data_IF_728609443361
#
_entry.id   IF_728609443361
#
_cell.length_a   1.000
_cell.length_b   1.000
_cell.length_c   1.000
_cell.angle_alpha   90.00
_cell.angle_beta   90.00
_cell.angle_gamma   90.00
#
_symmetry.space_group_name_H-M   'P 1'
#
loop_
_entity.id
_entity.type
_entity.pdbx_description
1 polymer ?
#
# COMPACT_ATOMS: atom_id res chain seq x y z
N UNK A 1 -60.24 -36.05 -36.28
CA UNK A 1 -59.20 -36.45 -36.56
C UNK A 1 -57.99 -36.58 -36.64
N UNK A 2 -57.39 -35.67 -36.79
CA UNK A 2 -55.68 -34.75 -36.68
C UNK A 2 -55.58 -34.34 -35.44
N UNK A 3 -55.07 -34.98 -34.46
CA UNK A 3 -54.34 -34.16 -33.29
C UNK A 3 -53.66 -35.50 -32.58
N UNK A 4 -52.49 -36.41 -33.20
CA UNK A 4 -52.00 -37.47 -32.47
C UNK A 4 -50.98 -37.83 -32.84
N UNK A 5 -50.19 -37.00 -34.09
CA UNK A 5 -48.93 -37.79 -34.71
C UNK A 5 -47.95 -36.63 -34.82
N UNK A 6 -47.36 -35.86 -33.57
CA UNK A 6 -46.41 -35.14 -33.71
C UNK A 6 -45.26 -35.36 -32.68
N UNK A 7 -46.27 -36.63 -31.37
CA UNK A 7 -45.36 -36.22 -30.29
C UNK A 7 -44.30 -37.84 -30.28
N UNK A 8 -43.68 -38.25 -31.79
CA UNK A 8 -42.78 -39.22 -31.55
C UNK A 8 -41.73 -39.40 -31.84
N UNK A 9 -41.32 -38.00 -32.74
CA UNK A 9 -40.15 -37.82 -33.40
C UNK A 9 -39.07 -37.12 -32.47
N UNK A 10 -39.48 -36.99 -31.27
CA UNK A 10 -38.12 -36.81 -30.59
C UNK A 10 -37.53 -36.92 -29.44
N UNK A 11 -37.62 -38.58 -29.12
CA UNK A 11 -37.00 -39.41 -28.43
C UNK A 11 -36.04 -40.24 -28.99
N UNK A 12 -34.61 -40.41 -28.55
CA UNK A 12 -33.31 -40.99 -29.42
C UNK A 12 -32.74 -40.66 -30.47
N UNK A 13 -32.04 -39.11 -29.78
CA UNK A 13 -31.02 -39.25 -30.40
C UNK A 13 -29.52 -38.67 -29.44
N UNK A 14 -29.72 -39.64 -28.50
CA UNK A 14 -28.22 -39.44 -27.76
C UNK A 14 -26.91 -39.45 -28.23
N UNK A 15 -26.05 -39.01 -28.70
CA UNK A 15 -24.38 -38.77 -28.96
C UNK A 15 -23.90 -37.77 -27.82
N UNK A 16 -22.71 -38.46 -27.44
CA UNK A 16 -21.94 -37.72 -26.21
C UNK A 16 -20.95 -36.93 -26.95
N UNK A 17 -21.60 -35.71 -26.29
CA UNK A 17 -20.32 -34.33 -26.29
C UNK A 17 -20.07 -33.93 -25.12
N UNK A 18 -19.04 -34.48 -24.49
CA UNK A 18 -18.23 -34.74 -23.33
C UNK A 18 -18.67 -33.22 -22.64
N UNK A 19 -18.74 -33.83 -20.95
CA UNK A 19 -18.86 -32.46 -20.11
C UNK A 19 -18.12 -31.37 -20.27
N UNK A 20 -17.80 -30.71 -21.65
CA UNK A 20 -17.11 -29.48 -20.79
C UNK A 20 -17.44 -28.71 -19.86
N UNK A 21 -17.02 -29.07 -19.04
CA UNK A 21 -17.05 -28.34 -17.55
C UNK A 21 -16.98 -26.70 -17.72
N UNK A 22 -17.99 -25.71 -17.46
CA UNK A 22 -17.68 -24.16 -17.68
C UNK A 22 -16.63 -24.21 -17.22
N UNK A 23 -15.59 -23.25 -17.97
CA UNK A 23 -14.56 -22.89 -17.16
C UNK A 23 -15.04 -21.66 -16.15
N UNK A 24 -14.03 -22.38 -14.46
CA UNK A 24 -14.27 -21.49 -13.33
C UNK A 24 -13.75 -19.82 -13.40
N UNK A 25 -14.69 -19.65 -14.01
CA UNK A 25 -14.28 -18.06 -14.05
C UNK A 25 -13.49 -17.58 -12.91
N UNK A 26 -12.58 -17.26 -12.89
CA UNK A 26 -12.05 -16.81 -11.64
C UNK A 26 -12.02 -15.36 -11.99
N UNK A 27 -12.89 -14.94 -11.33
CA UNK A 27 -12.88 -13.44 -11.29
C UNK A 27 -14.19 -12.85 -12.70
N UNK A 28 -15.30 -12.88 -12.76
CA UNK A 28 -16.21 -12.11 -12.43
C UNK A 28 -16.89 -11.76 -11.09
N UNK A 29 -15.94 -10.30 -11.40
CA UNK A 29 -16.13 -8.74 -10.54
C UNK A 29 -17.78 -8.89 -11.07
N UNK A 30 -19.07 -9.01 -10.36
CA UNK A 30 -19.93 -9.11 -11.14
C UNK A 30 -19.77 -6.94 -10.94
N UNK A 31 -20.04 -6.81 -12.40
CA UNK A 31 -19.59 -4.97 -12.74
C UNK A 31 -21.01 -4.61 -11.73
N UNK A 32 -21.04 -3.98 -10.87
CA UNK A 32 -22.27 -3.38 -10.30
C UNK A 32 -22.62 -2.37 -11.79
N UNK A 33 -23.54 -2.59 -11.90
CA UNK A 33 -24.22 -1.79 -12.45
C UNK A 33 -25.01 -0.52 -12.01
N UNK A 34 -24.38 1.03 -11.98
CA UNK A 34 -24.62 1.91 -11.44
C UNK A 34 -26.54 2.56 -11.88
N UNK A 35 -27.12 2.11 -11.03
CA UNK A 35 -28.39 2.41 -11.07
C UNK A 35 -28.72 3.96 -11.11
N UNK A 36 -28.77 4.17 -12.29
CA UNK A 36 -28.69 5.87 -12.96
C UNK A 36 -30.46 6.34 -12.62
N UNK A 37 -31.40 5.56 -12.41
CA UNK A 37 -32.45 5.31 -11.42
C UNK A 37 -32.32 6.00 -10.44
N UNK A 38 -31.70 5.02 -9.62
CA UNK A 38 -31.73 5.28 -8.19
C UNK A 38 -31.04 7.09 -7.67
N UNK A 39 -30.03 7.28 -8.57
CA UNK A 39 -29.29 8.19 -8.28
C UNK A 39 -30.09 9.69 -8.44
N UNK A 40 -30.43 9.24 -9.56
CA UNK A 40 -31.79 10.29 -9.90
C UNK A 40 -32.60 10.61 -8.92
N UNK A 41 -33.15 8.94 -7.98
CA UNK A 41 -33.88 9.42 -6.94
C UNK A 41 -33.65 10.11 -5.81
N UNK A 42 -32.35 9.65 -5.58
CA UNK A 42 -31.38 10.07 -4.00
C UNK A 42 -31.77 11.69 -4.56
N UNK A 43 -31.28 12.33 -5.42
CA UNK A 43 -31.03 13.97 -5.56
C UNK A 43 -32.39 14.30 -5.62
N UNK A 44 -33.54 13.78 -6.05
CA UNK A 44 -34.73 14.03 -5.51
C UNK A 44 -35.16 14.62 -4.16
N UNK A 45 -34.82 13.59 -3.25
CA UNK A 45 -35.24 13.11 -2.34
C UNK A 45 -34.20 13.73 -1.46
N UNK A 46 -32.65 13.88 -1.67
CA UNK A 46 -31.87 14.98 -1.16
C UNK A 46 -32.27 16.81 -1.40
N UNK A 47 -32.42 17.14 -2.32
CA UNK A 47 -33.32 18.18 -1.96
C UNK A 47 -34.76 18.19 -1.22
N UNK A 48 -35.66 17.25 -1.13
CA UNK A 48 -36.53 17.29 -0.67
C UNK A 48 -36.56 17.36 1.03
N UNK A 49 -35.20 17.15 1.42
CA UNK A 49 -34.94 17.24 2.75
C UNK A 49 -34.36 18.01 3.25
N UNK A 50 -34.64 19.29 4.47
CA UNK A 50 -34.18 20.20 4.42
C UNK A 50 -32.81 20.00 5.21
N UNK A 51 -31.92 20.82 5.03
CA UNK A 51 -30.31 21.39 4.41
C UNK A 51 -29.98 21.24 6.33
N UNK A 52 -30.69 21.87 7.35
CA UNK A 52 -30.13 21.76 8.37
C UNK A 52 -31.18 20.87 9.55
N UNK A 53 -30.34 19.71 9.95
CA UNK A 53 -30.85 18.75 10.85
C UNK A 53 -32.24 17.98 10.96
N UNK A 54 -32.85 17.45 9.80
CA UNK A 54 -33.79 16.58 10.16
C UNK A 54 -33.93 15.69 11.34
N UNK A 55 -33.25 15.73 11.99
CA UNK A 55 -33.36 14.91 13.67
C UNK A 55 -33.17 15.90 14.43
N UNK A 56 -33.66 17.29 14.23
CA UNK A 56 -34.24 18.70 14.77
C UNK A 56 -35.30 18.94 14.60
N UNK A 57 -35.99 18.33 14.25
CA UNK A 57 -37.68 18.12 13.96
C UNK A 57 -38.20 17.18 14.23
N UNK A 58 -39.39 16.82 15.07
CA UNK A 58 -40.02 15.14 14.96
C UNK A 58 -40.14 14.56 13.55
N UNK A 59 -39.53 13.63 12.90
CA UNK A 59 -39.48 13.66 11.54
C UNK A 59 -40.94 12.88 11.23
N UNK A 60 -41.49 13.56 9.81
CA UNK A 60 -42.45 12.56 9.36
C UNK A 60 -42.49 11.34 9.06
N UNK A 61 -43.60 10.41 9.15
CA UNK A 61 -43.40 9.22 8.85
C UNK A 61 -42.60 9.34 7.20
N UNK A 62 -43.01 9.54 6.22
CA UNK A 62 -42.60 10.02 5.17
C UNK A 62 -41.40 10.28 4.97
N UNK A 63 -41.24 11.72 5.55
CA UNK A 63 -39.36 11.86 6.11
C UNK A 63 -38.81 10.46 6.43
N UNK A 64 -39.30 9.85 7.19
CA UNK A 64 -38.25 8.89 7.85
C UNK A 64 -38.40 7.69 6.79
N UNK A 65 -39.26 7.43 5.85
CA UNK A 65 -38.90 6.53 4.97
C UNK A 65 -37.95 6.96 4.00
N UNK A 66 -37.86 8.59 3.26
CA UNK A 66 -36.65 8.70 2.41
C UNK A 66 -35.60 8.78 3.16
N UNK A 67 -34.88 8.68 4.16
CA UNK A 67 -34.44 8.44 5.21
C UNK A 67 -33.64 7.03 5.15
N UNK A 68 -34.24 6.31 5.47
CA UNK A 68 -34.20 4.85 5.67
C UNK A 68 -34.04 4.62 4.19
N UNK A 69 -34.46 4.70 3.17
CA UNK A 69 -34.23 4.35 2.01
C UNK A 69 -32.81 4.81 1.74
N UNK A 70 -32.50 6.36 1.68
CA UNK A 70 -31.19 7.07 1.36
C UNK A 70 -29.60 5.80 2.29
N UNK A 71 -30.35 5.77 3.67
CA UNK A 71 -29.12 4.90 4.36
C UNK A 71 -29.19 3.80 3.57
N UNK A 72 -30.16 3.26 3.63
CA UNK A 72 -29.48 1.76 2.83
C UNK A 72 -29.51 1.71 1.43
N UNK A 73 -29.60 2.60 0.32
CA UNK A 73 -28.75 2.91 -0.69
C UNK A 73 -27.54 3.38 -1.01
N UNK A 74 -27.26 4.05 0.62
CA UNK A 74 -25.16 4.47 0.62
C UNK A 74 -25.12 3.93 0.63
N UNK A 75 -24.87 2.50 1.82
CA UNK A 75 -24.39 0.91 1.59
C UNK A 75 -24.01 0.41 0.84
N UNK A 76 -25.45 0.19 -0.15
CA UNK A 76 -25.11 -0.81 -1.48
C UNK A 76 -24.84 -0.23 -2.45
N UNK A 77 -24.28 1.22 -2.33
CA UNK A 77 -23.94 2.31 -3.06
C UNK A 77 -22.09 1.83 -3.46
N UNK A 78 -21.66 1.03 -4.11
CA UNK A 78 -20.02 1.09 -4.18
C UNK A 78 -19.93 1.06 -5.59
N UNK A 79 -19.35 2.11 -6.32
CA UNK A 79 -18.48 2.64 -6.92
C UNK A 79 -16.58 1.95 -7.47
N UNK A 80 -16.70 1.14 -7.84
CA UNK A 80 -15.35 0.91 -7.91
C UNK A 80 -14.37 1.77 -8.94
N UNK A 81 -13.02 2.17 -8.99
CA UNK A 81 -12.29 2.76 -9.57
C UNK A 81 -12.37 2.28 -10.79
N UNK A 82 -12.08 1.14 -11.33
CA UNK A 82 -11.89 0.78 -12.49
C UNK A 82 -13.43 0.83 -13.41
N UNK A 83 -14.23 0.76 -12.37
CA UNK A 83 -15.90 1.29 -13.01
C UNK A 83 -16.15 2.53 -13.35
N UNK A 84 -15.67 3.67 -12.10
CA UNK A 84 -15.37 5.11 -12.49
C UNK A 84 -14.39 5.34 -13.63
N UNK A 85 -13.92 4.65 -13.80
CA UNK A 85 -12.81 5.14 -15.25
C UNK A 85 -13.04 4.75 -16.14
N UNK A 86 -13.72 3.66 -16.54
CA UNK A 86 -13.87 3.09 -17.72
C UNK A 86 -15.34 2.50 -18.38
N UNK A 87 -16.21 2.47 -17.60
CA UNK A 87 -17.71 2.04 -17.69
C UNK A 87 -18.81 3.56 -17.49
N UNK A 88 -18.30 4.07 -16.15
CA UNK A 88 -19.17 5.52 -15.70
C UNK A 88 -19.10 6.21 -16.93
N UNK A 89 -20.85 6.52 -17.51
CA UNK A 89 -20.98 7.81 -18.07
C UNK A 89 -20.52 9.18 -17.42
N UNK A 90 -19.77 9.74 -17.93
CA UNK A 90 -19.03 11.11 -17.54
C UNK A 90 -20.39 12.13 -17.46
N UNK A 91 -21.22 11.89 -17.86
CA UNK A 91 -23.02 13.13 -18.11
C UNK A 91 -23.16 13.14 -16.42
N UNK A 92 -22.96 11.64 -16.04
CA UNK A 92 -23.61 11.49 -14.33
C UNK A 92 -22.41 11.80 -13.32
N UNK A 93 -21.03 11.92 -13.48
CA UNK A 93 -20.19 12.04 -12.53
C UNK A 93 -20.33 13.06 -11.57
N UNK A 94 -20.82 14.50 -11.88
CA UNK A 94 -21.05 15.60 -11.16
C UNK A 94 -22.47 15.30 -10.31
N UNK A 95 -23.12 14.47 -10.84
CA UNK A 95 -24.87 14.12 -10.01
C UNK A 95 -24.00 12.92 -9.08
N UNK A 96 -23.21 12.09 -9.12
CA UNK A 96 -22.58 10.82 -8.50
C UNK A 96 -21.79 11.55 -7.32
N UNK A 97 -20.98 12.72 -7.27
CA UNK A 97 -20.03 13.40 -6.82
C UNK A 97 -20.80 13.84 -5.70
N UNK A 98 -21.75 14.71 -6.58
CA UNK A 98 -23.02 16.00 -5.29
C UNK A 98 -23.78 14.74 -4.16
N UNK A 99 -24.47 13.55 -4.86
CA UNK A 99 -25.12 12.88 -4.40
C UNK A 99 -24.09 12.22 -3.15
N UNK A 100 -22.62 12.22 -3.73
CA UNK A 100 -21.89 11.01 -2.02
C UNK A 100 -21.82 12.21 -1.40
N UNK A 101 -21.73 13.37 -1.52
CA UNK A 101 -21.20 14.95 -0.36
C UNK A 101 -22.79 14.30 0.31
N UNK A 102 -23.68 14.53 -0.13
CA UNK A 102 -25.24 14.63 1.13
C UNK A 102 -25.46 13.68 1.25
N UNK A 103 -25.32 12.03 1.15
CA UNK A 103 -25.05 10.89 1.43
C UNK A 103 -24.00 10.92 2.91
N UNK A 104 -23.00 11.75 2.80
CA UNK A 104 -22.18 12.01 3.61
C UNK A 104 -22.75 12.46 5.20
N UNK A 105 -23.09 13.63 4.61
CA UNK A 105 -23.40 14.64 5.32
C UNK A 105 -24.57 13.91 6.11
N UNK A 106 -25.93 13.27 4.88
CA UNK A 106 -26.80 12.62 5.98
C UNK A 106 -26.23 11.40 6.85
N UNK A 107 -25.11 10.54 6.83
CA UNK A 107 -24.74 9.69 7.61
C UNK A 107 -24.30 10.10 9.00
N UNK A 108 -23.28 11.16 8.66
CA UNK A 108 -22.41 11.82 9.77
C UNK A 108 -23.26 12.32 10.79
N UNK A 109 -24.47 12.80 10.14
CA UNK A 109 -25.22 13.87 11.28
C UNK A 109 -26.71 12.71 11.81
N UNK A 110 -26.50 11.40 10.72
CA UNK A 110 -27.63 10.42 11.80
C UNK A 110 -26.71 9.42 13.16
N UNK A 111 -25.42 9.31 12.65
CA UNK A 111 -24.58 8.65 13.66
C UNK A 111 -24.09 8.95 14.77
N UNK A 112 -23.96 10.89 14.66
CA UNK A 112 -23.73 11.43 15.77
C UNK A 112 -24.62 12.07 16.67
N UNK A 113 -26.10 12.32 16.25
CA UNK A 113 -26.97 12.66 16.90
C UNK A 113 -28.02 11.58 17.22
N UNK A 114 -28.25 10.62 16.70
CA UNK A 114 -29.12 9.52 17.35
C UNK A 114 -28.50 8.42 17.14
N UNK A 115 -28.09 7.71 18.13
CA UNK A 115 -27.19 6.48 18.17
C UNK A 115 -27.94 5.34 17.42
N UNK A 116 -28.82 5.93 16.51
CA UNK A 116 -29.25 4.85 15.80
C UNK A 116 -29.88 5.09 14.54
N UNK A 117 -29.72 4.39 13.43
CA UNK A 117 -29.92 4.57 11.68
C UNK A 117 -30.80 4.05 11.16
N UNK A 118 -31.91 4.83 10.65
CA UNK A 118 -33.06 4.14 10.13
C UNK A 118 -32.94 3.17 8.93
N UNK A 119 -33.20 2.18 8.97
CA UNK A 119 -32.75 0.97 7.66
C UNK A 119 -34.52 0.29 6.88
N UNK A 120 -33.95 0.09 5.79
CA UNK A 120 -35.40 -0.21 5.45
C UNK A 120 -35.10 -2.11 4.82
N UNK A 121 -35.64 -2.79 5.66
CA UNK A 121 -35.78 -4.12 5.34
C UNK A 121 -36.18 -4.21 3.94
N UNK A 122 -35.01 -4.97 2.86
CA UNK A 122 -35.14 -5.14 1.52
C UNK A 122 -36.35 -6.38 1.44
N UNK A 123 -36.42 -7.32 2.34
CA UNK A 123 -37.57 -8.50 2.23
C UNK A 123 -38.68 -7.77 2.86
N UNK A 124 -38.92 -7.03 3.73
CA UNK A 124 -40.17 -7.13 4.32
C UNK A 124 -41.10 -5.47 3.88
N UNK A 125 -39.94 -4.38 3.83
CA UNK A 125 -40.15 -3.09 2.86
C UNK A 125 -40.91 -2.26 5.06
N UNK A 126 -40.50 -2.80 5.88
CA UNK A 126 -40.98 -1.94 6.87
C UNK A 126 -39.44 -1.37 7.61
N UNK A 127 -39.31 0.34 8.15
CA UNK A 127 -38.32 1.13 8.25
C UNK A 127 -37.96 0.21 9.83
N UNK A 128 -37.16 -0.27 10.21
CA UNK A 128 -35.81 -0.81 11.09
C UNK A 128 -35.13 -0.11 11.47
N UNK A 129 -34.54 0.56 13.36
CA UNK A 129 -33.35 1.01 13.54
C UNK A 129 -31.98 0.16 13.60
N UNK A 130 -31.18 0.67 13.64
CA UNK A 130 -29.91 -0.32 13.68
C UNK A 130 -29.53 0.39 14.55
N UNK A 131 -28.97 0.06 15.84
CA UNK A 131 -28.21 0.81 16.61
C UNK A 131 -26.66 0.49 16.13
N UNK A 132 -25.79 1.64 16.03
CA UNK A 132 -24.61 1.98 15.46
C UNK A 132 -23.54 2.56 16.38
N UNK A 133 -23.12 1.51 16.89
CA UNK A 133 -21.84 1.56 17.97
C UNK A 133 -20.55 1.63 16.84
N UNK A 134 -19.32 2.51 17.95
CA UNK A 134 -17.74 2.39 17.19
C UNK A 134 -17.05 1.47 17.19
N UNK A 135 -17.54 -0.03 16.82
CA UNK A 135 -16.58 -0.82 16.61
C UNK A 135 -17.22 -1.95 15.14
N UNK A 136 -18.53 -1.48 14.63
CA UNK A 136 -19.09 -2.62 13.24
C UNK A 136 -18.40 -1.67 12.43
N UNK A 137 -18.18 -0.32 12.31
CA UNK A 137 -17.76 0.11 10.90
C UNK A 137 -16.32 0.49 10.70
N UNK A 138 -15.60 0.04 9.47
CA UNK A 138 -14.22 0.02 9.35
C UNK A 138 -13.63 1.60 8.79
N UNK A 139 -13.19 2.41 10.01
CA UNK A 139 -12.77 3.96 9.16
C UNK A 139 -12.27 4.18 7.69
N UNK A 140 -12.12 3.33 6.64
CA UNK A 140 -11.14 2.69 5.54
C UNK A 140 -10.43 2.69 5.60
N UNK A 141 -9.41 3.70 6.51
CA UNK A 141 -8.15 4.42 6.41
C UNK A 141 -7.33 2.58 7.03
N UNK A 142 -7.97 1.74 7.88
CA UNK A 142 -7.44 0.46 8.65
C UNK A 142 -6.78 -0.37 7.41
N UNK A 143 -7.77 -0.59 6.02
CA UNK A 143 -7.02 -1.43 5.43
C UNK A 143 -5.57 -1.01 5.03
N UNK A 144 -5.76 -0.04 4.59
CA UNK A 144 -4.47 0.96 4.21
C UNK A 144 -3.31 0.71 5.04
N UNK A 145 -3.74 1.20 6.31
CA UNK A 145 -2.39 0.56 7.53
C UNK A 145 -2.07 -0.42 7.73
N UNK A 146 -3.03 -1.58 7.80
CA UNK A 146 -2.67 -2.86 8.08
C UNK A 146 -1.91 -3.74 7.04
N UNK A 147 -2.71 -3.20 5.41
CA UNK A 147 -1.99 -4.16 4.13
C UNK A 147 -0.67 -3.08 4.15
N UNK A 148 -1.07 -2.29 4.01
CA UNK A 148 0.47 -1.50 3.13
C UNK A 148 1.18 -0.94 4.23
N UNK A 149 1.12 -0.03 5.01
CA UNK A 149 1.68 0.64 6.02
C UNK A 149 2.73 0.00 7.30
N UNK A 150 1.72 -1.16 7.88
CA UNK A 150 2.50 -2.13 8.95
C UNK A 150 3.54 -3.03 8.37
N UNK A 151 3.28 -3.70 7.16
CA UNK A 151 4.71 -4.65 6.49
C UNK A 151 5.46 -4.29 5.62
N UNK A 152 5.27 -2.75 5.56
CA UNK A 152 6.00 -1.70 4.71
C UNK A 152 7.53 -1.31 6.19
N UNK A 153 6.95 -1.40 6.73
CA UNK A 153 7.45 -0.61 8.09
C UNK A 153 8.35 -1.96 8.40
N UNK A 154 7.57 -3.18 9.08
CA UNK A 154 8.20 -4.21 9.39
C UNK A 154 9.32 -4.55 8.59
N UNK A 155 9.08 -4.80 7.03
CA UNK A 155 10.38 -4.40 5.98
C UNK A 155 11.46 -3.50 6.30
N UNK A 156 10.69 -2.70 6.13
CA UNK A 156 12.17 -1.37 7.11
C UNK A 156 12.61 -2.04 8.18
N UNK A 157 12.07 -2.17 9.36
CA UNK A 157 13.03 -2.96 10.38
C UNK A 157 13.92 -4.07 9.84
N UNK A 158 13.62 -5.00 9.67
CA UNK A 158 14.05 -6.20 8.91
C UNK A 158 15.58 -5.40 8.02
N UNK A 159 15.15 -4.70 7.36
CA UNK A 159 16.24 -3.86 5.97
C UNK A 159 17.22 -3.42 6.88
N UNK A 160 16.81 -2.95 7.86
CA UNK A 160 17.94 -2.19 9.16
C UNK A 160 18.82 -2.80 9.63
N UNK A 161 18.08 -4.10 10.07
CA UNK A 161 18.95 -5.00 10.79
C UNK A 161 19.55 -5.70 9.69
N UNK A 162 19.60 -6.38 8.72
CA UNK A 162 20.68 -6.91 8.20
C UNK A 162 20.77 -6.34 6.74
N UNK A 163 20.85 -5.40 7.19
CA UNK A 163 21.80 -4.33 6.61
C UNK A 163 23.65 -3.92 6.87
N UNK A 164 24.22 -5.43 6.35
CA UNK A 164 26.04 -5.41 6.33
C UNK A 164 26.27 -4.00 6.20
N UNK A 165 25.92 -2.82 6.49
CA UNK A 165 26.47 -1.78 6.12
C UNK A 165 28.46 -1.80 7.04
N UNK A 166 29.29 -1.51 6.17
CA UNK A 166 30.37 -1.67 6.60
C UNK A 166 30.49 0.32 7.14
N UNK A 167 30.82 0.15 8.61
CA UNK A 167 30.78 1.42 9.30
C UNK A 167 31.95 2.17 8.26
N UNK A 168 31.99 3.63 8.52
CA UNK A 168 32.70 4.53 7.61
C UNK A 168 33.75 4.17 7.95
N UNK A 169 34.54 3.99 9.33
CA UNK A 169 35.51 4.06 10.16
C UNK A 169 35.97 2.52 9.87
N UNK A 170 35.40 1.50 9.59
CA UNK A 170 35.57 -0.09 9.53
C UNK A 170 36.57 0.18 7.84
N UNK A 171 35.32 0.95 7.12
CA UNK A 171 35.75 1.20 5.55
C UNK A 171 36.82 1.96 5.26
N UNK A 172 37.62 2.98 5.64
CA UNK A 172 38.70 3.88 5.75
C UNK A 172 39.63 3.02 6.82
N UNK A 173 39.55 2.32 7.78
CA UNK A 173 40.94 1.69 7.80
C UNK A 173 41.16 0.65 6.95
N UNK A 174 40.51 -0.27 6.32
CA UNK A 174 40.43 -1.18 5.11
C UNK A 174 41.42 -0.42 3.62
N UNK A 175 40.71 1.00 3.33
CA UNK A 175 41.24 1.49 2.55
C UNK A 175 42.28 2.00 2.62
N UNK A 176 43.02 2.37 4.09
CA UNK A 176 44.16 3.30 4.71
C UNK A 176 45.22 1.78 4.49
N UNK A 177 44.90 0.71 5.01
CA UNK A 177 45.59 -0.45 4.69
C UNK A 177 45.84 -1.06 3.40
N UNK A 178 44.61 -1.06 2.23
CA UNK A 178 45.10 -1.47 0.68
C UNK A 178 46.14 -0.17 0.36
N UNK A 179 45.97 1.32 0.32
CA UNK A 179 46.79 2.04 0.34
C UNK A 179 48.43 1.98 0.83
N UNK A 180 48.53 1.64 2.18
CA UNK A 180 49.85 0.86 2.54
C UNK A 180 50.06 0.09 1.87
N UNK A 181 49.65 -1.25 1.54
CA UNK A 181 50.17 -2.37 0.77
C UNK A 181 50.63 -1.46 -1.20
N UNK A 182 49.43 -1.04 -1.38
CA UNK A 182 49.83 -0.45 -2.68
C UNK A 182 51.33 -0.22 -2.90
N UNK A 183 51.30 1.04 -1.77
CA UNK A 183 52.60 1.29 -1.88
C UNK A 183 53.72 0.68 -1.44
N UNK A 184 53.25 -0.57 -0.55
CA UNK A 184 54.98 -0.87 -0.31
C UNK A 184 55.10 -1.67 -1.38
N UNK A 185 54.39 -2.42 -2.53
CA UNK A 185 54.58 -3.31 -3.63
C UNK A 185 55.18 -2.15 -4.24
N UNK A 186 54.69 -1.14 -4.55
CA UNK A 186 55.61 -0.10 -5.35
C UNK A 186 57.29 0.39 -5.20
N UNK A 187 57.30 0.19 -4.03
CA UNK A 187 58.45 0.87 -3.29
C UNK A 187 59.42 -0.43 -3.19
N UNK A 188 58.86 -1.65 -3.59
CA UNK A 188 59.37 -3.25 -3.02
C UNK A 188 59.84 -3.39 -1.09
N UNK A 189 59.33 -2.72 -0.72
CA UNK A 189 59.25 -2.79 0.91
C UNK A 189 58.83 -4.52 1.61
N UNK A 190 59.85 -4.78 1.40
CA UNK A 190 59.78 -6.73 1.92
C UNK A 190 59.19 -6.46 3.39
N UNK A 191 59.38 -5.45 4.43
CA UNK A 191 58.98 -5.48 5.53
C UNK A 191 57.90 -5.74 5.93
N UNK A 192 56.97 -4.59 5.30
CA UNK A 192 55.31 -4.59 5.26
C UNK A 192 54.85 -5.31 4.29
N UNK A 193 55.16 -5.89 3.52
CA UNK A 193 54.73 -7.37 2.37
C UNK A 193 54.69 -8.22 3.28
N UNK A 194 55.67 -9.05 4.32
CA UNK A 194 55.56 -9.79 4.94
C UNK A 194 54.95 -9.95 5.85
N UNK A 195 54.62 -8.49 6.76
CA UNK A 195 53.66 -8.57 7.60
C UNK A 195 52.24 -8.44 7.15
N UNK A 196 51.69 -8.05 5.97
CA UNK A 196 50.76 -8.06 5.48
C UNK A 196 50.11 -9.97 5.02
N UNK A 197 51.24 -10.51 4.68
CA UNK A 197 51.07 -11.91 4.05
C UNK A 197 50.71 -12.97 5.46
N UNK A 198 51.17 -12.45 6.57
CA UNK A 198 51.41 -13.54 7.81
C UNK A 198 49.83 -13.34 8.53
N UNK A 199 49.32 -11.91 7.76
CA UNK A 199 47.67 -11.77 8.68
C UNK A 199 47.12 -12.02 7.38
N UNK A 200 47.08 -12.45 5.93
CA UNK A 200 46.15 -13.55 5.39
C UNK A 200 46.18 -12.55 3.69
N UNK A 201 47.32 -11.73 3.74
CA UNK A 201 47.39 -11.07 2.02
C UNK A 201 46.42 -10.15 2.30
N UNK A 202 45.05 -10.07 1.96
CA UNK A 202 44.21 -9.36 1.82
C UNK A 202 43.80 -8.58 2.51
N UNK A 203 44.07 -7.32 2.58
CA UNK A 203 44.04 -6.09 3.96
C UNK A 203 42.53 -6.21 3.96
N UNK A 204 41.59 -6.79 4.34
CA UNK A 204 40.27 -6.94 4.69
C UNK A 204 39.95 -7.84 5.91
N UNK A 205 41.94 -8.79 5.61
CA UNK A 205 41.55 -10.10 6.29
C UNK A 205 42.31 -9.86 7.91
N UNK A 206 42.90 -8.14 7.75
CA UNK A 206 43.65 -7.60 9.11
C UNK A 206 42.64 -7.24 9.88
N UNK A 207 43.33 -7.47 10.88
CA UNK A 207 41.96 -7.35 12.19
C UNK A 207 43.02 -6.26 13.61
N UNK A 208 43.34 -5.19 13.51
CA UNK A 208 43.76 -4.44 14.84
C UNK A 208 43.06 -4.77 15.71
N UNK A 209 43.69 -5.56 16.98
CA UNK A 209 43.54 -6.03 18.45
C UNK A 209 44.34 -4.97 19.57
N UNK A 210 44.04 -4.44 20.20
CA UNK A 210 45.09 -3.39 20.95
C UNK A 210 45.84 -4.55 21.96
N UNK A 211 44.89 -5.31 22.06
CA UNK A 211 45.23 -6.64 23.55
C UNK A 211 46.30 -7.63 23.09
N UNK A 212 46.07 -7.87 21.31
CA UNK A 212 47.09 -9.35 20.79
C UNK A 212 48.28 -8.00 19.93
N UNK A 213 48.35 -6.97 20.10
CA UNK A 213 49.38 -6.35 19.20
C UNK A 213 50.80 -6.93 19.18
N UNK A 214 50.86 -7.60 17.83
CA UNK A 214 52.43 -8.04 17.37
C UNK A 214 53.13 -7.15 17.02
N UNK A 215 54.36 -7.29 16.46
CA UNK A 215 55.75 -6.96 16.23
C UNK A 215 55.04 -6.90 14.71
N UNK A 216 54.23 -7.36 14.02
CA UNK A 216 54.01 -7.37 12.38
C UNK A 216 53.28 -6.32 12.34
N UNK A 217 52.37 -5.79 13.53
CA UNK A 217 51.58 -4.57 13.60
C UNK A 217 52.14 -2.99 13.67
N UNK A 218 53.45 -3.82 14.17
CA UNK A 218 54.31 -2.49 14.63
C UNK A 218 54.76 -1.83 13.16
N UNK A 219 55.13 -2.58 12.30
CA UNK A 219 55.33 -2.15 10.97
C UNK A 219 54.39 -1.51 10.09
N UNK A 220 53.40 -2.26 10.07
CA UNK A 220 52.06 -1.71 9.42
C UNK A 220 52.03 -0.59 9.93
N UNK A 221 51.62 0.32 11.49
CA UNK A 221 51.41 1.46 12.05
C UNK A 221 52.61 2.55 12.08
N UNK A 222 53.97 1.97 12.33
CA UNK A 222 54.98 3.05 11.65
C UNK A 222 55.00 3.14 10.16
N UNK A 223 54.63 2.01 9.14
CA UNK A 223 54.57 3.02 8.02
C UNK A 223 53.51 3.77 7.70
N UNK A 224 51.94 3.61 8.07
CA UNK A 224 50.77 4.68 8.53
C UNK A 224 51.61 6.13 9.13
N UNK A 225 52.32 6.08 10.14
CA UNK A 225 52.43 7.30 10.89
C UNK A 225 53.84 8.06 10.01
N UNK A 226 54.67 7.36 9.38
CA UNK A 226 55.91 7.99 8.71
C UNK A 226 54.96 8.18 7.06
N UNK A 227 53.88 7.83 6.88
CA UNK A 227 53.51 8.11 4.92
C UNK A 227 52.61 8.99 5.11
N UNK A 228 52.26 9.20 4.06
CA UNK A 228 50.98 10.58 3.95
C UNK A 228 50.07 10.05 2.97
N UNK A 229 49.06 8.83 3.44
CA UNK A 229 48.66 8.39 2.47
C UNK A 229 47.17 8.90 2.65
N UNK A 230 46.78 9.87 2.69
CA UNK A 230 45.31 11.04 2.81
C UNK A 230 45.68 11.82 1.30
N UNK A 231 44.59 11.31 0.62
CA UNK A 231 44.52 12.31 -0.54
C UNK A 231 43.79 14.00 -0.78
N UNK A 232 43.37 14.37 0.47
CA UNK A 232 43.10 15.58 0.76
C UNK A 232 43.82 16.62 -0.14
N UNK A 233 45.22 16.78 0.10
CA UNK A 233 46.13 17.60 -0.47
C UNK A 233 45.56 17.99 -2.04
N UNK A 234 45.51 16.57 -2.88
CA UNK A 234 45.48 16.56 -4.15
C UNK A 234 43.59 16.98 -4.46
N UNK A 235 42.69 16.88 -3.70
CA UNK A 235 41.53 17.50 -3.55
C UNK A 235 41.19 19.37 -3.14
N UNK A 236 42.45 19.48 -2.47
CA UNK A 236 42.13 21.42 -2.45
C UNK A 236 42.96 22.23 -3.69
N UNK A 237 43.31 21.86 -4.30
CA UNK A 237 43.75 21.78 -5.79
C UNK A 237 42.94 23.03 -6.49
N UNK A 238 41.61 23.28 -6.45
CA UNK A 238 40.74 23.84 -6.68
C UNK A 238 40.45 24.89 -5.81
N UNK A 239 40.81 24.76 -4.44
CA UNK A 239 40.35 26.34 -3.96
C UNK A 239 41.94 26.79 -3.46
N UNK A 240 43.03 26.38 -4.08
CA UNK A 240 44.24 27.37 -4.51
C UNK A 240 43.96 28.21 -5.60
N UNK A 241 43.29 27.81 -6.44
CA UNK A 241 43.28 28.41 -8.05
C UNK A 241 41.72 29.27 -8.06
N UNK A 242 40.99 29.79 -6.89
CA UNK A 242 39.79 31.00 -7.18
C UNK A 242 40.09 31.60 -6.11
N UNK A 243 41.70 31.67 -5.51
CA UNK A 243 41.57 32.53 -4.27
C UNK A 243 43.26 33.35 -4.92
N UNK A 244 42.99 33.90 -6.17
CA UNK A 244 44.00 35.01 -7.01
C UNK A 244 43.11 35.93 -7.91
#
# INVERSE_FOLDING_TARGET
MLARTVLRAAAQRSMRVGAVTPPRAFHSSRIAKVDIDAEIKSSIFGTSLPERGWYQTDPSETELKTIAYLNTYSKERRLSLMEQLFTFPKKYEDLYLENDEDLYKLKASSGLIIDKIPYEDTATGEIKWKIVRDGEEKEGWENIAHVLFVPAFAFLVVAIFFRDDMDVTEWAKRELLYRVKTRAEEENDTAVLDSFKKHGDDPTSYKFDLAAFSKDDDVIVERILSGEYDKMAKLKVKQSSMGN
#
